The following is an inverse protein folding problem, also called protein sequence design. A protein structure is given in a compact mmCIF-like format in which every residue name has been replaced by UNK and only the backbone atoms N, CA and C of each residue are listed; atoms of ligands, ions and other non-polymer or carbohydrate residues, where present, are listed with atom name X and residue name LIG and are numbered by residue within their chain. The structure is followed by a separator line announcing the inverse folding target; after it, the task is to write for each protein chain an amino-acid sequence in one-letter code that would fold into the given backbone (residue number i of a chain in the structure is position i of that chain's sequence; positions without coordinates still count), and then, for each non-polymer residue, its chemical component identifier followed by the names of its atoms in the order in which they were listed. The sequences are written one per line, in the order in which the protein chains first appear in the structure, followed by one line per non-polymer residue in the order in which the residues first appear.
data_IF_786496250976
#
_entry.id   IF_786496250976
#
_cell.length_a   1.000
_cell.length_b   1.000
_cell.length_c   1.000
_cell.angle_alpha   90.00
_cell.angle_beta   90.00
_cell.angle_gamma   90.00
#
_symmetry.space_group_name_H-M   'P 1'
#
loop_
_entity.id
_entity.type
_entity.pdbx_description
1 polymer ?
#
# COMPACT_ATOMS: atom_id res chain seq x y z
N UNK A 1 -10.88 35.25 -18.95
CA UNK A 1 -10.29 34.17 -18.97
C UNK A 1 -8.51 33.65 -19.22
N UNK A 2 -8.44 33.06 -18.04
CA UNK A 2 -6.78 33.18 -17.42
C UNK A 2 -6.39 32.30 -18.40
N UNK A 3 -5.34 33.34 -19.08
CA UNK A 3 -4.65 32.98 -20.03
C UNK A 3 -2.96 32.67 -19.43
N UNK A 4 -3.37 31.39 -18.75
CA UNK A 4 -1.97 31.35 -18.00
C UNK A 4 -0.73 30.71 -18.45
N UNK A 5 -0.92 30.29 -19.64
CA UNK A 5 0.44 29.91 -20.68
C UNK A 5 1.05 31.50 -20.90
N UNK A 6 0.57 32.55 -21.46
CA UNK A 6 0.89 33.72 -21.65
C UNK A 6 1.12 34.29 -20.27
N UNK A 7 0.85 34.75 -18.94
CA UNK A 7 1.50 34.82 -18.07
C UNK A 7 2.82 33.97 -17.64
N UNK A 8 3.05 32.87 -17.69
CA UNK A 8 4.02 32.10 -17.36
C UNK A 8 4.91 31.99 -18.72
N UNK A 9 4.64 32.52 -19.88
CA UNK A 9 5.82 32.67 -21.10
C UNK A 9 6.22 34.14 -20.78
N UNK A 10 5.63 35.57 -19.96
CA UNK A 10 5.98 36.72 -19.41
C UNK A 10 6.65 36.30 -18.22
N UNK A 11 6.48 35.21 -17.28
CA UNK A 11 7.37 34.84 -16.17
C UNK A 11 8.86 34.42 -16.56
N UNK A 12 9.19 33.60 -17.50
CA UNK A 12 10.02 32.88 -17.75
C UNK A 12 11.20 34.13 -18.84
N UNK A 13 10.18 34.53 -19.25
CA UNK A 13 10.91 36.15 -19.76
C UNK A 13 11.94 36.97 -19.25
N UNK A 14 10.66 37.38 -17.99
CA UNK A 14 11.53 37.86 -17.14
C UNK A 14 12.65 37.70 -15.89
N UNK A 15 12.37 36.34 -15.51
CA UNK A 15 13.11 34.93 -15.37
C UNK A 15 14.72 35.31 -15.94
N UNK A 16 14.37 35.12 -17.47
CA UNK A 16 15.71 35.32 -18.16
C UNK A 16 16.66 36.22 -18.40
N UNK A 17 15.44 37.91 -18.03
CA UNK A 17 16.13 38.83 -18.05
C UNK A 17 16.85 39.06 -16.39
N UNK A 18 16.79 38.17 -15.54
CA UNK A 18 17.59 38.34 -14.12
C UNK A 18 18.37 37.35 -14.43
N UNK A 19 18.82 36.14 -15.15
CA UNK A 19 19.70 35.55 -15.17
C UNK A 19 20.53 35.75 -16.43
N UNK A 20 21.97 35.77 -16.34
CA UNK A 20 22.99 36.23 -17.16
C UNK A 20 22.64 34.95 -17.93
N UNK A 21 22.97 33.94 -17.45
CA UNK A 21 23.31 32.97 -18.99
C UNK A 21 21.83 31.87 -19.31
N UNK A 22 21.00 32.59 -19.06
CA UNK A 22 19.70 31.85 -19.37
C UNK A 22 18.48 33.11 -20.54
N UNK A 23 18.92 32.43 -21.78
CA UNK A 23 17.91 33.12 -23.11
C UNK A 23 16.51 32.28 -23.07
N UNK A 24 15.67 33.28 -23.13
CA UNK A 24 14.36 32.74 -23.55
C UNK A 24 14.28 32.24 -24.52
N UNK A 25 13.40 30.84 -25.08
CA UNK A 25 13.48 30.56 -26.07
C UNK A 25 11.55 29.70 -26.07
N UNK A 26 11.40 29.36 -27.13
CA UNK A 26 10.09 28.71 -27.23
C UNK A 26 10.29 27.13 -26.63
N UNK A 27 11.39 26.71 -26.82
CA UNK A 27 12.32 25.48 -26.32
C UNK A 27 12.08 25.35 -25.09
N UNK A 28 12.93 26.22 -24.14
CA UNK A 28 12.75 26.50 -22.90
C UNK A 28 11.64 26.48 -22.13
N UNK A 29 10.66 27.05 -22.52
CA UNK A 29 8.93 27.04 -22.46
C UNK A 29 8.36 25.13 -22.46
N UNK A 30 8.54 24.73 -23.45
CA UNK A 30 8.36 23.23 -23.75
C UNK A 30 8.77 22.60 -22.50
N UNK A 31 10.51 22.57 -22.39
CA UNK A 31 11.04 22.10 -21.47
C UNK A 31 10.70 21.89 -20.34
N UNK A 32 10.55 23.43 -19.77
CA UNK A 32 9.51 23.78 -18.51
C UNK A 32 8.64 23.14 -18.02
N UNK A 33 7.59 23.50 -19.24
CA UNK A 33 6.31 22.59 -18.82
C UNK A 33 6.84 21.04 -18.44
N UNK A 34 7.43 20.42 -19.51
CA UNK A 34 7.63 18.86 -19.62
C UNK A 34 8.38 18.46 -18.61
N UNK A 35 9.39 18.87 -17.95
CA UNK A 35 10.06 19.11 -16.73
C UNK A 35 9.03 19.19 -15.56
N UNK A 36 8.41 20.24 -15.36
CA UNK A 36 7.19 20.67 -14.40
C UNK A 36 6.23 19.31 -14.10
N UNK A 37 5.56 18.84 -15.18
CA UNK A 37 4.93 17.57 -15.43
C UNK A 37 5.54 16.36 -15.05
N UNK A 38 7.14 15.77 -15.59
CA UNK A 38 7.49 14.73 -15.31
C UNK A 38 7.72 14.79 -13.18
N UNK A 39 8.04 16.01 -13.24
CA UNK A 39 8.47 16.14 -11.48
C UNK A 39 6.95 15.91 -10.41
N UNK A 40 6.11 16.38 -11.28
CA UNK A 40 5.12 16.14 -10.20
C UNK A 40 4.31 14.71 -10.45
N UNK A 41 4.37 14.35 -11.95
CA UNK A 41 4.09 12.77 -12.06
C UNK A 41 4.44 11.45 -11.25
N UNK A 42 6.53 11.57 -10.96
CA UNK A 42 7.01 10.92 -10.23
C UNK A 42 6.93 10.97 -8.73
N UNK A 43 6.21 12.11 -8.11
CA UNK A 43 5.89 12.37 -6.49
C UNK A 43 4.83 11.42 -6.20
N UNK A 44 3.62 11.90 -7.36
CA UNK A 44 2.65 11.14 -7.27
C UNK A 44 2.12 9.86 -7.68
N UNK A 45 2.45 9.49 -8.35
CA UNK A 45 3.19 7.88 -8.44
C UNK A 45 3.75 7.18 -7.26
N UNK A 46 4.77 7.78 -6.79
CA UNK A 46 5.66 6.95 -5.74
C UNK A 46 4.62 7.35 -4.70
N UNK A 47 3.69 8.30 -4.15
CA UNK A 47 2.64 8.32 -3.22
C UNK A 47 1.66 7.53 -3.17
N UNK A 48 1.04 6.72 -4.56
CA UNK A 48 -0.04 6.17 -4.83
C UNK A 48 0.18 4.63 -4.37
N UNK A 49 1.83 4.51 -4.96
CA UNK A 49 2.56 3.51 -4.84
C UNK A 49 2.89 2.75 -3.27
N UNK A 50 3.47 3.76 -2.19
CA UNK A 50 3.58 3.31 -0.97
C UNK A 50 2.53 3.30 -0.49
N UNK A 51 1.29 3.82 -0.54
CA UNK A 51 -0.07 3.88 0.30
C UNK A 51 -0.66 2.23 -0.59
N UNK A 52 -0.16 1.69 -1.55
CA UNK A 52 -0.83 0.65 -1.80
C UNK A 52 0.06 -0.32 -0.91
N UNK A 53 1.49 -0.17 -0.80
CA UNK A 53 2.35 -1.26 -0.28
C UNK A 53 1.93 -1.55 1.46
N UNK A 54 1.38 -0.18 2.26
CA UNK A 54 1.09 0.12 3.20
C UNK A 54 -0.56 -0.44 4.09
N UNK A 55 -1.11 -0.30 2.59
CA UNK A 55 -2.54 -1.41 2.84
C UNK A 55 -2.18 -2.83 2.38
N UNK A 56 -1.84 -3.09 1.97
CA UNK A 56 -1.16 -4.60 1.92
C UNK A 56 -0.56 -5.37 2.99
N UNK A 57 0.27 -4.69 3.05
CA UNK A 57 1.02 -4.70 4.90
C UNK A 57 0.41 -4.94 5.51
N UNK A 58 -0.79 -4.18 5.86
CA UNK A 58 -1.96 -4.13 7.09
C UNK A 58 -2.80 -4.91 6.85
N UNK A 59 -3.11 -5.60 5.64
CA UNK A 59 -4.26 -6.88 5.01
C UNK A 59 -3.79 -8.30 5.52
N UNK A 60 -2.22 -8.34 4.98
CA UNK A 60 -1.45 -9.42 5.46
C UNK A 60 -1.20 -9.70 6.97
N UNK A 61 -1.20 -8.55 7.57
CA UNK A 61 -0.82 -8.50 8.78
C UNK A 61 -2.27 -8.80 9.83
N UNK A 62 -3.19 -8.56 9.11
CA UNK A 62 -4.57 -8.99 9.77
C UNK A 62 -5.04 -10.51 9.14
N UNK A 63 -4.69 -10.87 8.16
CA UNK A 63 -4.19 -12.46 8.15
C UNK A 63 -3.96 -13.21 8.99
N UNK A 64 -2.68 -12.86 9.45
CA UNK A 64 -1.53 -13.53 10.06
C UNK A 64 -2.54 -14.07 11.39
N UNK A 65 -3.03 -12.63 11.86
CA UNK A 65 -4.03 -12.47 13.14
C UNK A 65 -4.87 -13.40 12.94
N UNK A 66 -5.57 -13.50 11.80
CA UNK A 66 -6.80 -14.53 11.73
C UNK A 66 -6.37 -16.07 11.88
N UNK A 67 -5.38 -16.29 11.36
CA UNK A 67 -4.91 -17.73 10.87
C UNK A 67 -4.70 -18.25 12.25
N UNK A 68 -3.14 -17.30 12.75
CA UNK A 68 -2.83 -17.51 14.18
C UNK A 68 -4.59 -17.84 15.08
N UNK A 69 -5.38 -16.86 15.08
CA UNK A 69 -6.28 -17.22 15.92
C UNK A 69 -7.01 -18.39 15.61
N UNK A 70 -7.54 -18.68 14.02
CA UNK A 70 -8.33 -20.24 13.83
C UNK A 70 -7.25 -21.33 14.22
N UNK A 71 -6.20 -21.18 14.07
CA UNK A 71 -5.35 -22.18 14.64
C UNK A 71 -5.52 -22.58 16.10
N UNK A 72 -5.68 -21.74 17.12
CA UNK A 72 -5.96 -22.13 18.39
C UNK A 72 -6.58 -22.21 18.88
N UNK A 73 -7.84 -22.16 17.53
CA UNK A 73 -9.18 -22.88 18.11
C UNK A 73 -9.66 -23.78 18.04
N UNK A 74 -9.22 -24.49 16.39
CA UNK A 74 -8.47 -25.55 16.05
C UNK A 74 -8.29 -26.47 16.93
N UNK A 75 -6.92 -26.38 17.51
CA UNK A 75 -6.53 -26.95 19.00
C UNK A 75 -7.21 -27.00 19.55
N UNK A 76 -7.72 -26.32 20.78
CA UNK A 76 -8.28 -26.88 21.35
C UNK A 76 -9.73 -27.34 21.21
N UNK A 77 -10.68 -26.87 19.82
CA UNK A 77 -11.00 -28.37 19.53
C UNK A 77 -11.09 -30.15 19.67
N UNK A 78 -9.52 -29.97 18.93
CA UNK A 78 -8.94 -30.82 18.78
C UNK A 78 -8.62 -31.62 20.03
N UNK A 79 -8.37 -31.20 21.45
CA UNK A 79 -7.81 -31.44 22.53
C UNK A 79 -8.91 -31.48 23.01
N UNK A 80 -10.38 -31.04 23.05
CA UNK A 80 -11.54 -31.39 23.62
C UNK A 80 -12.34 -33.10 22.82
N UNK A 81 -11.91 -32.69 21.12
CA UNK A 81 -12.48 -33.90 20.73
C UNK A 81 -11.72 -35.08 21.21
N UNK A 82 -10.32 -35.32 21.36
CA UNK A 82 -9.46 -36.56 21.94
C UNK A 82 -9.93 -36.67 23.48
N UNK A 83 -10.15 -35.92 24.14
CA UNK A 83 -10.37 -36.00 25.66
C UNK A 83 -11.70 -36.41 25.59
N UNK A 84 -12.79 -36.42 24.55
CA UNK A 84 -14.06 -36.67 24.92
C UNK A 84 -13.77 -38.65 23.93
N UNK A 85 -13.37 -38.87 23.01
CA UNK A 85 -13.09 -39.98 22.74
C UNK A 85 -12.19 -41.00 23.74
N UNK A 86 -11.71 -40.32 24.22
CA UNK A 86 -10.75 -41.27 25.36
C UNK A 86 -11.71 -41.35 26.87
N UNK A 87 -12.67 -40.53 27.06
CA UNK A 87 -13.59 -41.18 27.58
C UNK A 87 -14.44 -42.40 27.32
N UNK A 88 -14.98 -41.95 26.07
CA UNK A 88 -15.99 -43.22 25.33
C UNK A 88 -15.34 -44.38 25.50
N UNK A 89 -13.60 -44.57 24.96
CA UNK A 89 -13.18 -45.64 25.10
C UNK A 89 -13.19 -46.10 26.07
N UNK A 90 -12.64 -45.66 27.61
CA UNK A 90 -12.56 -45.71 28.89
C UNK A 90 -14.09 -46.65 28.81
N UNK A 91 -15.50 -46.15 28.80
CA UNK A 91 -16.85 -46.51 29.18
C UNK A 91 -17.23 -48.12 27.88
N UNK A 92 -16.33 -48.12 26.93
CA UNK A 92 -16.78 -49.27 26.42
C UNK A 92 -15.47 -50.56 27.07
N UNK A 93 -14.67 -49.82 27.24
CA UNK A 93 -13.61 -51.22 27.96
C UNK A 93 -14.43 -51.64 29.43
N UNK A 94 -14.96 -50.40 30.50
CA UNK A 94 -15.51 -50.98 31.04
C UNK A 94 -17.08 -52.01 31.15
N UNK A 95 -17.67 -51.57 30.27
CA UNK A 95 -18.93 -52.41 29.75
C UNK A 95 -18.63 -54.23 29.15
N UNK A 96 -16.94 -54.16 28.37
CA UNK A 96 -16.59 -55.08 28.10
C UNK A 96 -16.20 -56.23 29.15
N UNK A 97 -16.08 -55.94 30.46
CA UNK A 97 -15.22 -56.99 31.42
C UNK A 97 -16.39 -57.08 32.95
N UNK A 98 -17.64 -57.20 31.88
CA UNK A 98 -18.62 -58.19 32.91
C UNK A 98 -19.68 -59.18 32.09
#
# INVERSE_FOLDING_TARGET
MTNNLRNLQKDLRAFAKKTKDFKYTDSALVTFLMTGVVSITSNLFSQTTDKSIENQKLEISSSIKNMHQKVRETRKENDKLLKNTNLELIQLMEQGDH
#
